data_IF_125571075830
#
_entry.id   IF_125571075830
#
_cell.length_a   1.000
_cell.length_b   1.000
_cell.length_c   1.000
_cell.angle_alpha   90.00
_cell.angle_beta   90.00
_cell.angle_gamma   90.00
#
_symmetry.space_group_name_H-M   'P 1'
#
loop_
_entity.id
_entity.type
_entity.pdbx_description
1 polymer ?
#
# COMPACT_ATOMS: atom_id res chain seq x y z
N UNK A 1 1.74 -8.92 3.68
CA UNK A 1 2.98 -7.99 4.27
C UNK A 1 4.36 -8.43 3.12
N UNK A 2 5.30 -7.56 2.84
CA UNK A 2 6.10 -7.92 1.92
C UNK A 2 7.23 -6.93 2.27
N UNK A 3 8.51 -7.75 2.39
CA UNK A 3 9.92 -7.20 3.01
C UNK A 3 10.59 -5.97 1.52
N UNK A 4 10.64 -4.56 1.87
CA UNK A 4 10.95 -4.02 0.67
C UNK A 4 12.37 -3.53 0.61
N UNK A 5 13.14 -4.61 0.32
CA UNK A 5 14.37 -4.59 1.12
C UNK A 5 15.12 -6.00 1.21
N UNK A 6 16.56 -6.00 0.16
CA UNK A 6 17.57 -6.90 0.63
C UNK A 6 18.52 -7.32 1.96
N UNK A 7 18.32 -6.15 2.76
CA UNK A 7 19.13 -5.81 4.00
C UNK A 7 19.08 -7.38 4.92
N UNK A 8 19.83 -8.06 4.93
CA UNK A 8 20.17 -9.27 5.68
C UNK A 8 19.54 -8.67 7.58
N UNK A 9 18.99 -9.19 8.03
CA UNK A 9 18.51 -9.29 9.50
C UNK A 9 19.27 -9.64 10.76
N UNK A 10 19.45 -8.87 11.63
CA UNK A 10 19.15 -7.97 12.31
C UNK A 10 19.90 -6.75 11.40
N UNK A 11 19.22 -5.63 10.65
CA UNK A 11 19.82 -4.54 9.90
C UNK A 11 19.12 -3.31 10.92
N UNK A 12 20.39 -3.11 11.43
CA UNK A 12 20.45 -1.47 12.21
C UNK A 12 19.26 -0.15 11.85
N UNK A 13 18.99 -0.56 10.57
CA UNK A 13 18.43 0.39 9.78
C UNK A 13 17.30 0.97 10.11
N UNK A 14 17.89 2.19 10.06
CA UNK A 14 16.99 3.53 10.77
C UNK A 14 15.88 3.65 10.12
N UNK A 15 15.25 2.45 8.93
CA UNK A 15 14.16 2.47 8.04
C UNK A 15 13.87 0.93 7.94
N UNK A 16 12.44 1.07 7.94
CA UNK A 16 11.16 -0.12 8.11
C UNK A 16 11.39 -0.60 6.77
N UNK A 17 12.26 -2.14 6.96
CA UNK A 17 12.41 -3.11 5.65
C UNK A 17 10.78 -3.87 5.08
N UNK A 18 9.61 -3.69 5.72
CA UNK A 18 8.61 -4.51 5.91
C UNK A 18 7.58 -3.09 4.94
N UNK A 19 7.93 -2.04 4.11
CA UNK A 19 7.02 -1.16 4.10
C UNK A 19 5.98 -1.27 3.01
N UNK A 20 6.37 -2.17 1.64
CA UNK A 20 5.33 -2.65 1.21
C UNK A 20 4.36 -3.63 1.44
N UNK A 21 3.97 -3.31 2.66
CA UNK A 21 3.02 -4.48 3.37
C UNK A 21 1.81 -3.77 3.49
N UNK A 22 0.53 -3.95 3.18
CA UNK A 22 -1.12 -3.93 3.38
C UNK A 22 -1.58 -4.63 4.34
N UNK A 23 -2.85 -4.06 4.97
CA UNK A 23 -4.09 -4.54 5.92
C UNK A 23 -4.83 -4.82 4.84
N UNK A 24 -5.66 -5.71 4.89
CA UNK A 24 -7.11 -5.85 4.14
C UNK A 24 -8.33 -6.55 5.04
N UNK A 25 -8.86 -5.95 4.96
CA UNK A 25 -10.54 -6.59 5.36
C UNK A 25 -11.29 -6.66 4.74
N UNK A 26 -12.18 -8.02 4.37
CA UNK A 26 -13.57 -8.54 4.36
C UNK A 26 -14.52 -8.72 4.75
N UNK A 27 -15.63 -7.85 4.90
CA UNK A 27 -16.77 -7.37 5.70
C UNK A 27 -17.79 -8.52 4.55
N UNK A 28 -18.77 -9.70 5.18
CA UNK A 28 -20.24 -10.27 4.60
C UNK A 28 -21.23 -9.55 5.23
N UNK A 29 -21.99 -8.48 4.74
CA UNK A 29 -23.18 -8.26 5.61
C UNK A 29 -24.54 -8.75 4.41
N UNK A 30 -25.45 -9.19 4.86
CA UNK A 30 -26.52 -10.21 4.42
C UNK A 30 -27.84 -8.98 5.10
N UNK A 31 -27.92 -8.17 4.00
CA UNK A 31 -29.36 -7.32 4.02
C UNK A 31 -30.80 -7.60 3.56
N UNK A 32 -32.15 -7.35 4.00
CA UNK A 32 -33.10 -7.49 3.60
C UNK A 32 -33.27 -7.04 3.18
N UNK A 33 -33.93 -6.89 1.94
CA UNK A 33 -34.88 -5.86 1.16
C UNK A 33 -36.20 -6.39 1.11
N UNK A 34 -36.66 -5.51 0.07
CA UNK A 34 -38.08 -6.10 -0.54
C UNK A 34 -37.92 -7.22 -1.34
N UNK A 35 -36.84 -7.12 -2.34
CA UNK A 35 -36.59 -8.25 -3.19
C UNK A 35 -36.08 -9.86 -2.44
N UNK A 36 -35.72 -9.80 -1.00
CA UNK A 36 -35.19 -10.61 -0.24
C UNK A 36 -33.44 -10.43 0.46
N UNK A 37 -32.91 -11.61 0.35
CA UNK A 37 -31.87 -11.08 1.72
C UNK A 37 -30.65 -11.12 0.26
N UNK A 38 -29.85 -10.00 0.42
CA UNK A 38 -28.84 -9.50 -0.47
C UNK A 38 -28.08 -9.70 0.52
N UNK A 39 -26.59 -10.39 -0.43
CA UNK A 39 -24.97 -10.01 0.51
C UNK A 39 -24.53 -9.08 0.13
N UNK A 40 -24.03 -8.07 0.69
CA UNK A 40 -22.87 -6.98 0.04
C UNK A 40 -21.67 -7.48 0.95
N UNK A 41 -20.42 -7.50 0.32
CA UNK A 41 -19.40 -7.86 0.47
C UNK A 41 -18.37 -6.64 0.45
N UNK A 42 -17.94 -6.14 1.59
CA UNK A 42 -17.06 -4.72 1.52
C UNK A 42 -15.75 -5.48 1.56
N UNK A 43 -14.86 -5.20 0.92
CA UNK A 43 -13.45 -5.35 0.77
C UNK A 43 -12.56 -3.72 1.43
N UNK A 44 -12.02 -3.79 2.61
CA UNK A 44 -11.93 -2.47 2.53
C UNK A 44 -9.75 -2.93 2.59
N UNK A 45 -8.93 -2.04 2.46
CA UNK A 45 -7.44 -2.35 1.73
C UNK A 45 -7.09 -1.15 2.13
N UNK A 46 -5.94 -1.00 3.17
CA UNK A 46 -5.48 0.19 3.65
C UNK A 46 -3.70 -0.25 3.38
N UNK A 47 -3.36 0.82 2.09
CA UNK A 47 -1.94 1.09 1.98
C UNK A 47 -1.48 1.74 2.63
N UNK A 48 -0.98 1.59 4.27
CA UNK A 48 -0.22 2.18 5.28
C UNK A 48 1.37 1.88 5.09
N UNK A 49 1.10 3.20 4.30
CA UNK A 49 2.61 3.45 3.33
C UNK A 49 2.68 5.04 3.46
N UNK A 50 2.10 5.86 3.27
CA UNK A 50 2.01 7.04 3.33
C UNK A 50 2.24 7.97 4.16
N UNK A 51 2.12 7.62 5.22
CA UNK A 51 2.54 8.13 6.38
C UNK A 51 2.63 8.30 8.20
N UNK A 52 2.41 8.44 9.08
CA UNK A 52 2.54 7.42 10.20
C UNK A 52 1.03 8.32 10.90
N UNK A 53 0.61 9.23 10.52
CA UNK A 53 -0.60 10.52 11.19
C UNK A 53 -1.64 10.62 9.61
N UNK A 54 -1.90 9.59 8.76
CA UNK A 54 -2.77 9.49 7.97
C UNK A 54 -4.13 8.60 8.68
N UNK A 55 -5.60 9.65 8.68
CA UNK A 55 -6.82 8.90 8.97
C UNK A 55 -7.62 9.07 8.24
N UNK A 56 -7.19 9.47 6.91
CA UNK A 56 -8.43 9.58 6.52
C UNK A 56 -9.15 8.63 5.09
N UNK A 57 -8.43 7.54 5.90
CA UNK A 57 -9.40 6.11 5.61
C UNK A 57 -10.56 5.99 6.08
N UNK A 58 -11.10 6.54 7.06
CA UNK A 58 -12.49 6.85 8.09
C UNK A 58 -13.06 7.98 7.48
N UNK A 59 -14.59 8.12 7.13
CA UNK A 59 -15.26 9.13 6.68
C UNK A 59 -15.74 10.12 7.81
N UNK A 60 -15.91 9.25 9.22
CA UNK A 60 -16.26 10.17 10.49
C UNK A 60 -15.26 9.66 11.37
N UNK A 61 -14.24 11.22 11.04
CA UNK A 61 -13.01 11.26 12.59
C UNK A 61 -13.42 12.37 13.84
N UNK A 62 -14.63 12.21 14.27
CA UNK A 62 -14.96 12.97 15.07
C UNK A 62 -14.64 13.12 16.97
N UNK A 63 -13.73 13.40 17.76
CA UNK A 63 -13.64 12.96 18.66
C UNK A 63 -14.63 13.52 19.64
N UNK A 64 -15.71 14.39 19.94
CA UNK A 64 -16.86 14.93 20.17
C UNK A 64 -17.82 13.74 20.04
N UNK A 65 -17.92 13.49 18.87
CA UNK A 65 -19.51 12.86 18.40
C UNK A 65 -19.26 11.07 18.13
N UNK A 66 -18.31 10.94 18.07
CA UNK A 66 -17.81 9.52 17.84
C UNK A 66 -16.57 9.22 18.23
N UNK A 67 -16.15 9.11 19.82
CA UNK A 67 -14.62 9.03 20.12
C UNK A 67 -14.54 7.57 20.09
N UNK A 68 -15.58 6.59 20.22
CA UNK A 68 -15.13 5.10 19.86
C UNK A 68 -14.27 5.12 18.17
N UNK A 69 -14.18 6.12 17.45
CA UNK A 69 -14.25 5.48 15.69
C UNK A 69 -13.07 6.53 15.94
N UNK A 70 -12.68 7.03 16.59
CA UNK A 70 -11.54 8.45 16.83
C UNK A 70 -10.35 7.62 17.25
N UNK A 71 -10.75 7.01 18.23
CA UNK A 71 -9.98 6.08 18.73
C UNK A 71 -9.60 4.71 18.45
N UNK A 72 -10.55 3.88 17.33
CA UNK A 72 -10.28 2.72 16.83
C UNK A 72 -9.21 2.86 15.61
N UNK A 73 -9.27 3.88 15.09
CA UNK A 73 -7.85 4.59 13.52
C UNK A 73 -7.06 5.10 14.31
N UNK A 74 -6.54 5.80 15.64
CA UNK A 74 -5.49 6.02 16.18
C UNK A 74 -4.93 4.70 16.65
N UNK A 75 -5.64 4.03 17.32
CA UNK A 75 -4.86 2.74 17.89
C UNK A 75 -4.72 1.28 16.43
N UNK A 76 -5.33 1.49 15.49
CA UNK A 76 -4.93 1.10 14.11
C UNK A 76 -3.81 1.21 13.50
N UNK A 77 -3.49 2.21 13.43
CA UNK A 77 -2.37 2.86 12.85
C UNK A 77 -1.21 2.44 13.68
N UNK A 78 -1.12 2.84 15.15
CA UNK A 78 -0.32 2.26 16.37
C UNK A 78 0.16 1.14 16.25
N UNK A 79 -0.64 -0.60 16.15
CA UNK A 79 -0.66 -1.37 16.17
C UNK A 79 0.01 -1.86 14.84
N UNK A 80 -0.94 -1.50 13.81
CA UNK A 80 -0.43 -2.05 12.23
C UNK A 80 1.05 -1.73 12.23
N UNK A 81 1.84 -0.52 12.80
CA UNK A 81 3.24 -0.08 12.65
C UNK A 81 4.16 -1.10 14.06
N UNK A 82 3.38 -1.74 15.03
CA UNK A 82 4.20 -2.25 15.90
C UNK A 82 4.16 -3.77 15.09
N UNK A 83 3.15 -4.22 14.22
CA UNK A 83 3.14 -5.67 13.25
C UNK A 83 4.12 -5.51 12.31
N UNK A 84 4.55 -3.89 11.65
CA UNK A 84 5.93 -3.89 11.10
C UNK A 84 6.91 -3.74 11.47
N UNK A 85 7.00 -3.14 13.42
CA UNK A 85 8.43 -3.08 13.62
C UNK A 85 9.13 -4.47 13.88
N UNK A 86 8.08 -5.27 14.46
CA UNK A 86 8.13 -6.92 14.66
C UNK A 86 8.19 -7.42 13.62
N UNK A 87 7.84 -7.60 12.85
CA UNK A 87 8.74 -8.31 11.48
C UNK A 87 10.01 -7.84 11.40
N UNK A 88 10.25 -6.66 10.98
CA UNK A 88 11.59 -5.86 10.77
C UNK A 88 12.80 -6.77 12.16
N UNK A 89 12.22 -6.41 13.75
CA UNK A 89 13.15 -7.02 14.52
C UNK A 89 13.37 -8.27 14.44
N UNK A 90 11.98 -9.04 14.79
CA UNK A 90 12.48 -10.34 14.97
C UNK A 90 11.83 -11.36 14.10
N UNK A 91 11.71 -11.26 12.79
CA UNK A 91 11.71 -12.18 11.57
C UNK A 91 13.12 -12.50 11.02
N UNK A 92 14.00 -12.44 11.53
CA UNK A 92 15.65 -12.33 12.01
C UNK A 92 16.28 -14.33 11.58
N UNK A 93 17.10 -14.03 11.07
CA UNK A 93 18.09 -15.19 11.21
C UNK A 93 17.34 -16.76 11.52
N UNK A 94 16.42 -17.31 11.07
CA UNK A 94 15.45 -18.81 10.97
C UNK A 94 16.51 -19.66 11.27
N UNK A 95 16.82 -20.11 12.62
CA UNK A 95 17.50 -21.29 13.24
C UNK A 95 19.16 -21.64 12.66
N UNK A 96 19.59 -20.30 13.08
CA UNK A 96 21.04 -19.85 12.69
C UNK A 96 21.37 -19.95 11.59
N UNK A 97 20.63 -20.06 10.74
CA UNK A 97 21.03 -19.61 9.22
C UNK A 97 21.28 -18.40 8.87
N UNK A 98 22.04 -17.97 7.68
CA UNK A 98 21.59 -16.94 6.49
C UNK A 98 20.05 -16.48 6.35
N UNK A 99 19.49 -17.46 6.31
CA UNK A 99 17.76 -17.10 6.14
C UNK A 99 16.88 -16.32 6.69
N UNK A 100 16.40 -15.61 5.87
CA UNK A 100 15.21 -14.71 6.79
C UNK A 100 13.96 -14.44 5.94
N UNK A 101 13.02 -14.17 6.99
CA UNK A 101 11.92 -13.63 6.21
C UNK A 101 11.88 -12.80 5.28
N UNK A 102 11.17 -13.02 3.81
CA UNK A 102 11.14 -11.99 2.64
C UNK A 102 9.42 -11.52 2.59
N UNK A 103 8.32 -12.19 2.65
CA UNK A 103 7.30 -12.48 2.74
C UNK A 103 6.53 -12.76 4.08
N UNK A 104 5.25 -12.62 4.52
CA UNK A 104 4.49 -12.59 5.35
C UNK A 104 3.06 -12.42 4.98
N UNK A 105 2.19 -13.75 5.11
CA UNK A 105 0.65 -13.49 5.02
C UNK A 105 0.23 -14.21 6.49
N UNK A 106 -0.55 -13.33 7.32
CA UNK A 106 -1.33 -13.86 8.58
C UNK A 106 -3.10 -13.58 7.90
N UNK A 107 -3.43 -14.26 8.24
CA UNK A 107 -4.99 -14.17 8.22
C UNK A 107 -5.82 -14.90 9.78
N UNK A 108 -7.05 -13.64 10.07
CA UNK A 108 -7.23 -13.81 11.02
C UNK A 108 -8.96 -13.92 10.82
N UNK A 109 -9.28 -14.74 10.76
CA UNK A 109 -10.60 -15.17 10.56
C UNK A 109 -11.67 -15.00 12.14
N UNK A 110 -12.97 -14.42 12.27
CA UNK A 110 -13.83 -13.78 13.58
C UNK A 110 -13.94 -15.63 13.78
N UNK A 111 -14.06 -16.42 14.73
CA UNK A 111 -14.54 -17.33 14.73
C UNK A 111 -16.27 -17.42 15.18
N UNK A 112 -17.48 -17.91 14.64
CA UNK A 112 -18.97 -17.73 14.32
C UNK A 112 -19.32 -17.79 16.13
N UNK A 113 -18.11 -19.22 17.02
CA UNK A 113 -19.32 -19.10 18.43
C UNK A 113 -17.95 -18.31 19.77
N UNK A 114 -17.22 -17.84 19.10
CA UNK A 114 -16.30 -17.48 20.43
C UNK A 114 -17.13 -15.61 20.31
N UNK A 115 -17.64 -15.32 21.21
CA UNK A 115 -17.83 -14.04 21.87
C UNK A 115 -16.98 -13.11 22.73
N UNK A 116 -15.86 -13.92 23.33
CA UNK A 116 -14.92 -13.27 23.83
C UNK A 116 -13.67 -12.61 23.15
N UNK A 117 -14.09 -11.41 22.63
CA UNK A 117 -13.02 -10.67 21.98
C UNK A 117 -11.33 -10.02 22.70
N UNK A 118 -11.97 -10.59 23.88
CA UNK A 118 -10.28 -10.44 24.52
C UNK A 118 -9.31 -12.30 24.65
N UNK A 119 -9.92 -13.26 23.94
CA UNK A 119 -9.25 -14.39 23.58
C UNK A 119 -8.23 -14.51 22.88
N UNK A 120 -7.42 -15.38 22.80
CA UNK A 120 -6.49 -15.55 21.55
C UNK A 120 -7.15 -16.62 20.81
N UNK A 121 -8.63 -17.19 20.93
CA UNK A 121 -8.99 -17.96 19.93
C UNK A 121 -10.31 -17.02 20.08
N UNK A 122 -10.76 -15.81 19.73
CA UNK A 122 -11.79 -15.25 19.06
C UNK A 122 -11.32 -15.40 17.44
N UNK A 123 -10.42 -15.24 17.06
CA UNK A 123 -9.77 -15.32 15.50
C UNK A 123 -9.43 -17.24 14.95
N UNK A 124 -9.99 -17.46 14.03
CA UNK A 124 -8.99 -18.44 13.64
C UNK A 124 -7.32 -17.77 12.72
N UNK A 125 -6.69 -18.38 13.42
CA UNK A 125 -5.44 -18.18 12.59
C UNK A 125 -4.75 -19.02 11.28
N UNK A 126 -4.56 -18.28 10.64
CA UNK A 126 -3.69 -19.10 8.95
C UNK A 126 -2.58 -18.19 9.17
N UNK A 127 -1.62 -18.89 8.81
CA UNK A 127 -0.41 -17.92 8.13
C UNK A 127 0.58 -18.60 7.53
N UNK A 128 1.34 -17.80 6.00
CA UNK A 128 2.54 -18.34 5.92
C UNK A 128 3.76 -17.62 6.09
N UNK A 129 4.86 -17.64 5.31
CA UNK A 129 5.92 -17.06 5.76
C UNK A 129 6.74 -17.57 4.70
N UNK A 130 7.63 -16.68 3.63
CA UNK A 130 8.16 -17.24 2.32
C UNK A 130 9.57 -16.58 2.74
N UNK A 131 10.58 -17.65 3.12
CA UNK A 131 11.79 -17.20 3.11
C UNK A 131 12.96 -16.65 1.97
N UNK A 132 14.08 -16.70 2.47
CA UNK A 132 15.07 -15.74 1.56
C UNK A 132 15.41 -16.92 0.74
N UNK A 133 15.93 -18.21 0.81
CA UNK A 133 15.97 -19.55 0.63
C UNK A 133 14.65 -20.11 -0.60
N UNK A 134 13.66 -19.87 -0.31
CA UNK A 134 12.57 -20.11 -1.45
C UNK A 134 11.73 -21.01 -0.48
N UNK A 135 12.49 -21.38 0.50
CA UNK A 135 11.23 -21.74 1.67
C UNK A 135 10.02 -21.47 1.99
N UNK A 136 8.95 -22.19 2.06
CA UNK A 136 7.48 -22.01 2.73
C UNK A 136 7.29 -22.48 4.08
N UNK A 137 7.25 -21.20 5.09
CA UNK A 137 6.58 -22.46 6.30
C UNK A 137 4.67 -21.63 6.52
N UNK A 138 4.33 -22.67 7.05
CA UNK A 138 2.61 -22.14 6.98
C UNK A 138 2.22 -22.87 8.03
N UNK A 139 1.08 -22.36 8.88
CA UNK A 139 0.00 -23.30 9.56
C UNK A 139 -0.18 -24.73 9.66
N UNK A 140 -0.33 -25.61 8.41
CA UNK A 140 -0.44 -26.46 8.57
C UNK A 140 0.27 -27.66 8.53
N UNK A 141 1.59 -26.96 8.25
CA UNK A 141 3.20 -27.59 8.43
C UNK A 141 3.21 -28.30 10.05
N UNK A 142 3.11 -26.68 10.54
CA UNK A 142 3.61 -26.52 12.27
C UNK A 142 2.71 -26.58 12.80
N UNK A 143 1.74 -27.05 13.09
CA UNK A 143 0.65 -27.20 14.26
C UNK A 143 0.73 -27.26 15.23
N UNK A 144 2.20 -27.73 15.73
CA UNK A 144 2.32 -28.29 17.40
C UNK A 144 2.85 -26.71 17.61
N UNK A 145 3.53 -25.81 16.79
CA UNK A 145 3.81 -25.04 17.35
C UNK A 145 3.07 -23.49 17.77
N UNK A 146 3.45 -23.20 19.19
CA UNK A 146 2.39 -21.94 19.50
C UNK A 146 2.49 -20.78 19.06
N UNK A 147 1.36 -19.86 18.41
CA UNK A 147 1.62 -18.93 17.43
C UNK A 147 1.77 -17.64 17.80
N UNK A 148 1.20 -17.68 19.03
CA UNK A 148 1.16 -16.37 20.28
C UNK A 148 2.15 -16.50 21.16
N UNK A 149 2.97 -15.20 21.27
CA UNK A 149 3.99 -14.93 23.02
C UNK A 149 4.47 -16.13 23.10
N UNK A 150 4.92 -16.44 22.13
CA UNK A 150 6.46 -17.65 21.93
C UNK A 150 8.37 -17.38 21.38
N UNK A 151 8.79 -17.77 21.79
CA UNK A 151 10.16 -17.40 20.88
C UNK A 151 10.38 -17.89 19.62
N UNK A 152 9.40 -18.09 19.01
CA UNK A 152 9.05 -18.81 17.09
C UNK A 152 9.79 -16.97 16.96
N UNK A 153 10.15 -16.73 16.10
CA UNK A 153 10.49 -15.72 14.94
C UNK A 153 9.29 -14.75 14.60
N UNK A 154 8.49 -15.49 14.32
CA UNK A 154 7.35 -15.11 13.52
C UNK A 154 6.29 -14.62 14.04
N UNK A 155 6.28 -15.47 16.05
CA UNK A 155 5.50 -14.88 16.89
C UNK A 155 5.24 -13.77 16.91
N UNK A 156 5.85 -12.82 17.22
CA UNK A 156 5.80 -11.52 17.76
C UNK A 156 4.88 -10.09 17.00
N UNK A 157 5.16 -10.78 15.07
CA UNK A 157 4.40 -9.91 14.42
C UNK A 157 3.03 -10.83 14.39
N UNK A 158 2.43 -11.66 15.10
CA UNK A 158 1.75 -12.84 15.01
C UNK A 158 0.63 -12.33 15.96
N UNK A 159 1.32 -11.91 17.09
CA UNK A 159 0.86 -11.18 18.13
C UNK A 159 0.05 -9.69 18.46
N UNK A 160 1.21 -9.20 17.19
CA UNK A 160 0.89 -7.29 17.27
C UNK A 160 -0.45 -7.86 16.28
N UNK A 161 -0.51 -8.51 15.26
CA UNK A 161 -1.03 -8.52 14.48
C UNK A 161 -2.84 -9.54 14.62
N UNK A 162 -2.66 -9.62 15.85
CA UNK A 162 -3.93 -10.57 16.43
C UNK A 162 -4.53 -9.48 16.97
N UNK A 163 -3.46 -8.46 17.98
CA UNK A 163 -4.43 -7.11 18.49
C UNK A 163 -4.58 -5.89 17.49
N UNK A 164 -4.10 -5.58 16.47
CA UNK A 164 -4.74 -4.94 15.60
C UNK A 164 -5.59 -5.63 14.63
N UNK A 165 -6.34 -6.79 14.24
CA UNK A 165 -7.30 -7.83 14.22
C UNK A 165 -8.91 -7.14 14.81
N UNK A 166 -8.03 -7.50 16.12
CA UNK A 166 -9.07 -6.91 17.10
C UNK A 166 -9.81 -5.69 17.23
N UNK A 167 -8.79 -4.44 16.99
CA UNK A 167 -8.98 -3.02 16.90
C UNK A 167 -9.56 -3.12 15.42
N UNK A 168 -9.28 -3.60 14.46
CA UNK A 168 -10.00 -3.71 12.97
C UNK A 168 -11.26 -4.08 12.81
N UNK A 169 -11.45 -5.14 13.72
CA UNK A 169 -12.72 -5.68 13.61
C UNK A 169 -14.00 -5.20 14.68
N UNK A 170 -13.25 -4.66 15.82
CA UNK A 170 -13.83 -3.39 16.57
C UNK A 170 -14.35 -2.60 15.91
N UNK A 171 -13.62 -1.65 14.61
CA UNK A 171 -13.76 -0.33 13.85
C UNK A 171 -14.81 -0.40 12.99
N UNK A 172 -14.79 -1.89 12.16
CA UNK A 172 -15.32 -2.18 11.00
C UNK A 172 -16.97 -2.55 11.75
N UNK A 173 -16.68 -3.26 13.03
CA UNK A 173 -18.70 -2.31 13.58
C UNK A 173 -18.70 -2.65 13.92
N UNK A 174 -18.14 -1.13 14.32
CA UNK A 174 -18.41 0.34 14.63
C UNK A 174 -19.48 1.05 13.52
N UNK A 175 -18.78 1.01 12.53
CA UNK A 175 -18.48 1.94 10.93
C UNK A 175 -20.01 1.41 10.33
N UNK A 176 -19.84 -0.09 10.14
CA UNK A 176 -21.07 -0.84 10.11
C UNK A 176 -22.26 -0.96 11.12
N UNK A 177 -22.38 -0.37 12.07
CA UNK A 177 -23.76 -0.06 12.89
C UNK A 177 -24.16 -1.57 14.07
N UNK A 178 -23.44 -2.26 13.92
CA UNK A 178 -23.29 -3.77 14.82
C UNK A 178 -22.89 -3.28 15.85
N UNK A 179 -23.74 -2.40 16.37
CA UNK A 179 -23.48 -2.75 17.90
C UNK A 179 -23.56 -3.76 19.18
N UNK A 180 -23.32 -4.58 18.54
CA UNK A 180 -23.85 -6.14 19.16
C UNK A 180 -22.95 -7.01 19.04
N UNK A 181 -21.91 -6.95 18.55
CA UNK A 181 -20.68 -7.78 17.81
C UNK A 181 -19.73 -6.91 19.52
N UNK A 182 -18.98 -8.42 19.59
CA UNK A 182 -17.80 -8.05 20.35
C UNK A 182 -17.09 -7.02 20.26
N UNK A 183 -16.86 -5.84 20.94
CA UNK A 183 -16.16 -4.80 20.47
C UNK A 183 -15.45 -4.10 21.55
N UNK A 184 -14.10 -3.48 21.22
CA UNK A 184 -13.22 -2.84 22.06
C UNK A 184 -12.97 -1.34 22.16
N UNK A 185 -14.20 -0.75 21.36
CA UNK A 185 -14.21 0.61 21.72
C UNK A 185 -15.50 1.20 21.82
N UNK A 186 -16.49 0.50 23.06
CA UNK A 186 -17.32 0.76 23.26
C UNK A 186 -17.73 0.97 24.15
N UNK A 187 -16.29 0.72 25.18
CA UNK A 187 -16.61 0.77 26.88
C UNK A 187 -15.24 1.15 27.29
N UNK A 188 -14.98 1.48 28.34
CA UNK A 188 -14.02 2.36 28.97
C UNK A 188 -12.84 0.97 29.25
N UNK A 189 -13.09 -0.46 29.54
CA UNK A 189 -12.42 -1.21 29.98
C UNK A 189 -11.84 -1.95 28.75
N UNK A 190 -12.44 -2.28 27.49
CA UNK A 190 -12.55 -2.56 26.31
C UNK A 190 -11.25 -1.82 25.90
N UNK A 191 -11.48 -0.22 25.89
CA UNK A 191 -11.08 0.50 25.14
C UNK A 191 -9.47 0.69 25.74
N UNK A 192 -9.03 0.62 27.54
CA UNK A 192 -8.02 0.38 28.00
C UNK A 192 -7.53 -0.95 27.65
N UNK A 193 -7.84 -1.76 27.40
CA UNK A 193 -7.17 -3.33 26.59
C UNK A 193 -6.77 -2.98 25.67
N UNK A 194 -7.19 -2.14 24.56
CA UNK A 194 -6.96 -2.17 23.23
C UNK A 194 -5.67 -1.48 23.48
N UNK A 195 -5.58 0.11 24.05
CA UNK A 195 -4.68 0.64 24.18
C UNK A 195 -3.84 0.32 25.04
N UNK A 196 -3.49 -0.53 25.48
CA UNK A 196 -2.49 -1.57 26.55
C UNK A 196 -2.32 -2.69 25.85
N UNK A 197 -2.69 -3.48 25.58
CA UNK A 197 -2.96 -5.08 24.82
C UNK A 197 -1.71 -6.06 26.20
N UNK A 198 -2.96 -6.01 26.99
CA UNK A 198 -1.93 -6.52 28.17
C UNK A 198 -1.73 -8.07 27.85
N UNK A 199 -2.37 -8.60 27.05
CA UNK A 199 -1.71 -9.70 26.96
C UNK A 199 -0.53 -10.10 25.33
N UNK A 200 -0.45 -8.84 25.14
CA UNK A 200 0.89 -8.87 23.93
C UNK A 200 2.31 -8.80 24.70
N UNK A 201 3.33 -10.16 25.53
CA UNK A 201 4.61 -10.21 25.46
C UNK A 201 5.37 -9.48 24.56
N UNK A 202 5.22 -9.68 23.65
CA UNK A 202 5.90 -8.55 23.26
C UNK A 202 6.31 -6.97 23.44
N UNK A 203 5.02 -6.49 23.54
CA UNK A 203 5.30 -5.12 24.44
C UNK A 203 5.28 -4.91 25.85
N UNK A 204 6.10 -4.03 26.40
CA UNK A 204 5.99 -3.68 27.63
C UNK A 204 4.59 -2.93 27.93
N UNK A 205 3.80 -3.28 28.85
CA UNK A 205 2.35 -2.18 28.63
C UNK A 205 2.22 -1.17 28.18
N UNK A 206 1.34 -0.29 27.27
CA UNK A 206 1.81 1.13 27.12
C UNK A 206 2.78 1.36 26.32
N UNK A 207 4.21 0.78 26.41
CA UNK A 207 5.20 1.19 25.80
C UNK A 207 5.76 0.04 24.71
N UNK A 208 6.85 0.05 23.85
CA UNK A 208 7.23 -0.66 22.82
C UNK A 208 7.88 -2.18 23.32
N UNK A 209 8.70 -2.78 22.01
CA UNK A 209 8.74 -3.84 21.94
C UNK A 209 9.89 -4.39 23.50
N UNK A 210 9.55 -4.86 24.55
CA UNK A 210 10.26 -5.30 25.33
C UNK A 210 11.77 -5.74 24.63
N UNK A 211 12.79 -4.56 25.19
CA UNK A 211 13.97 -3.91 25.61
C UNK A 211 14.36 -3.40 24.13
N UNK A 212 13.63 -2.91 23.06
CA UNK A 212 14.28 -2.43 22.16
C UNK A 212 14.73 -1.22 22.28
N UNK A 213 16.12 -1.12 22.31
CA UNK A 213 16.51 0.41 22.67
C UNK A 213 17.02 0.49 20.73
N UNK A 214 15.51 0.52 20.23
CA UNK A 214 15.85 0.90 18.74
C UNK A 214 16.17 2.20 18.07
N UNK A 215 16.85 2.66 17.41
CA UNK A 215 17.47 3.40 17.16
C UNK A 215 16.20 4.50 15.90
N UNK A 216 15.30 3.92 15.67
CA UNK A 216 14.54 4.03 14.67
C UNK A 216 13.71 4.96 15.16
N UNK A 217 13.50 5.75 15.81
CA UNK A 217 12.40 6.91 16.37
C UNK A 217 10.73 6.27 16.16
N UNK A 218 10.69 4.96 17.00
CA UNK A 218 9.48 4.13 16.92
C UNK A 218 8.29 4.88 18.10
N UNK A 219 9.28 5.51 18.90
CA UNK A 219 7.87 6.71 19.67
C UNK A 219 6.96 6.96 18.93
N UNK A 220 7.11 7.44 17.99
CA UNK A 220 6.10 8.19 16.87
C UNK A 220 4.89 7.54 16.48
N UNK A 221 4.74 5.95 16.60
CA UNK A 221 4.29 5.05 16.09
C UNK A 221 3.55 4.46 17.43
N UNK A 222 4.24 4.91 18.74
CA UNK A 222 3.50 4.35 20.13
C UNK A 222 2.73 5.19 20.22
N UNK A 223 3.00 6.63 19.99
CA UNK A 223 2.35 7.78 20.66
C UNK A 223 0.95 8.14 19.51
N UNK A 224 -0.06 8.91 19.88
CA UNK A 224 -1.26 9.25 19.23
C UNK A 224 -1.32 10.75 19.73
N UNK A 225 -1.96 11.19 18.69
CA UNK A 225 -2.11 12.64 18.85
C UNK A 225 -3.04 12.79 19.75
N UNK A 226 -3.22 13.79 20.91
CA UNK A 226 -3.82 14.81 21.52
C UNK A 226 -5.27 14.95 20.54
N UNK A 227 -6.24 15.10 21.11
CA UNK A 227 -7.70 15.19 20.90
C UNK A 227 -7.50 16.89 19.87
N UNK A 228 -7.41 17.68 18.91
CA UNK A 228 -7.29 19.19 18.36
C UNK A 228 -6.36 19.45 18.39
N UNK A 229 -4.88 18.38 18.59
CA UNK A 229 -3.51 19.18 17.86
C UNK A 229 -3.57 19.39 16.30
N UNK A 230 -2.80 20.28 15.96
CA UNK A 230 -2.59 20.32 14.36
C UNK A 230 -1.37 20.00 14.15
N UNK A 231 -1.74 18.72 13.95
CA UNK A 231 -0.55 18.40 12.96
C UNK A 231 1.25 18.27 13.61
N UNK A 232 1.11 19.29 14.77
CA UNK A 232 2.56 19.46 15.01
C UNK A 232 3.19 18.65 16.11
N UNK A 233 4.19 18.01 16.03
CA UNK A 233 5.15 16.95 16.86
C UNK A 233 4.83 17.48 18.41
N UNK A 234 4.35 18.45 18.48
CA UNK A 234 4.41 18.69 20.22
C UNK A 234 3.11 18.53 20.93
N UNK A 235 2.18 17.92 20.23
CA UNK A 235 0.66 17.51 20.80
C UNK A 235 0.76 16.17 20.92
N UNK A 236 1.58 14.67 21.04
CA UNK A 236 1.61 13.65 21.24
C UNK A 236 1.81 12.94 22.58
N UNK A 237 0.99 11.85 23.02
CA UNK A 237 1.06 11.13 24.03
C UNK A 237 1.23 9.84 23.64
N UNK A 238 2.18 8.68 24.89
CA UNK A 238 2.51 7.65 24.66
C UNK A 238 1.24 6.84 24.81
N UNK A 239 1.21 5.74 24.34
CA UNK A 239 -0.06 4.72 24.46
C UNK A 239 -0.26 4.85 25.66
N UNK A 240 0.33 4.71 27.26
CA UNK A 240 0.53 4.06 28.26
C UNK A 240 -0.29 4.95 29.02
N UNK A 241 0.21 6.78 28.27
CA UNK A 241 -0.45 8.20 29.01
C UNK A 241 -1.17 8.69 28.24
N UNK A 242 -1.80 7.88 27.52
CA UNK A 242 -3.44 8.37 26.71
C UNK A 242 -4.31 8.47 26.66
N UNK A 243 -4.31 7.38 27.48
CA UNK A 243 -6.08 6.87 28.44
C UNK A 243 -6.02 7.92 28.89
N UNK A 244 -5.42 8.11 30.43
CA UNK A 244 -5.80 8.88 31.58
C UNK A 244 -5.54 10.74 30.76
N UNK A 245 -4.54 10.82 30.01
CA UNK A 245 -4.34 12.00 29.99
C UNK A 245 -5.54 12.90 28.73
N UNK A 246 -5.96 11.91 27.76
CA UNK A 246 -7.29 12.43 27.10
C UNK A 246 -8.28 12.31 28.16
N UNK A 247 -8.63 11.23 28.40
CA UNK A 247 -10.13 11.62 29.57
C UNK A 247 -9.59 12.79 30.50
N UNK A 248 -8.53 12.94 31.38
CA UNK A 248 -8.71 13.86 32.14
C UNK A 248 -8.50 15.78 31.01
N UNK A 249 -8.62 15.29 29.81
CA UNK A 249 -8.80 16.40 28.83
C UNK A 249 -10.32 17.20 28.90
N UNK A 250 -11.13 15.98 28.94
CA UNK A 250 -12.65 15.99 28.93
C UNK A 250 -13.13 16.51 27.42
N UNK A 251 -12.19 16.49 26.51
CA UNK A 251 -12.50 17.05 25.09
C UNK A 251 -13.12 15.40 24.66
N UNK A 252 -13.09 14.22 25.09
CA UNK A 252 -13.83 12.80 24.36
C UNK A 252 -15.71 13.43 24.64
N UNK A 253 -15.95 13.00 23.51
CA UNK A 253 -17.37 12.47 23.71
C UNK A 253 -17.26 10.92 23.96
N UNK A 254 -18.85 10.31 24.22
CA UNK A 254 -19.07 9.10 24.46
C UNK A 254 -18.84 7.79 23.60
N UNK A 255 -17.85 7.09 23.91
CA UNK A 255 -17.86 5.59 23.27
C UNK A 255 -19.10 5.32 22.69
N UNK A 256 -19.23 5.12 21.43
CA UNK A 256 -21.27 4.77 21.35
C UNK A 256 -21.25 4.13 20.05
N UNK A 257 -21.76 3.69 19.78
CA UNK A 257 -22.26 2.79 18.28
C UNK A 257 -23.61 3.61 17.98
N UNK A 258 -23.81 3.85 16.67
CA UNK A 258 -24.89 4.46 16.05
C UNK A 258 -25.26 3.83 14.68
N UNK A 259 -26.62 3.41 14.75
CA UNK A 259 -26.60 2.41 13.32
C UNK A 259 -26.31 3.30 11.77
N UNK A 260 -25.57 2.05 11.09
CA UNK A 260 -25.24 2.93 9.91
C UNK A 260 -26.05 2.54 8.60
N UNK A 261 -26.38 3.28 7.64
CA UNK A 261 -27.01 3.88 6.66
C UNK A 261 -26.31 2.99 4.66
N UNK A 262 -26.23 2.09 4.44
CA UNK A 262 -25.79 1.51 3.30
C UNK A 262 -26.65 1.95 2.31
N UNK A 263 -26.26 3.20 1.58
CA UNK A 263 -27.33 3.79 0.21
C UNK A 263 -26.09 3.22 -0.76
N UNK A 264 -27.10 2.43 -1.72
CA UNK A 264 -26.61 2.18 -2.98
C UNK A 264 -27.28 3.21 -4.29
N UNK A 265 -26.79 4.52 -4.50
CA UNK A 265 -27.08 4.74 -5.50
C UNK A 265 -26.91 4.38 -6.94
N UNK A 266 -28.21 3.64 -7.11
CA UNK A 266 -27.81 2.71 -8.65
C UNK A 266 -28.07 4.02 -9.63
N UNK A 267 -26.25 4.41 -9.97
CA UNK A 267 -26.72 5.40 -11.39
C UNK A 267 -27.18 4.29 -12.32
N UNK A 268 -28.31 4.28 -12.72
CA UNK A 268 -28.88 3.83 -13.88
C UNK A 268 -28.88 4.41 -15.07
N UNK A 269 -27.44 4.19 -15.52
CA UNK A 269 -26.83 4.62 -16.87
C UNK A 269 -27.97 4.26 -17.95
N UNK A 270 -29.18 5.27 -17.83
CA UNK A 270 -29.77 5.06 -19.20
C UNK A 270 -29.40 5.02 -20.79
N UNK A 271 -28.94 3.80 -21.51
CA UNK A 271 -27.98 3.65 -22.59
C UNK A 271 -28.93 4.58 -23.52
N UNK A 272 -28.43 6.05 -23.26
CA UNK A 272 -28.88 6.95 -24.39
C UNK A 272 -28.13 6.43 -25.53
N UNK A 273 -28.43 6.44 -26.88
CA UNK A 273 -28.39 5.94 -27.88
C UNK A 273 -27.66 7.47 -28.78
N UNK A 274 -26.32 7.19 -28.29
CA UNK A 274 -25.32 8.42 -28.95
C UNK A 274 -26.13 9.44 -30.26
N UNK A 275 -25.76 10.02 -30.56
CA UNK A 275 -26.44 11.00 -31.80
C UNK A 275 -25.53 10.28 -32.84
N UNK A 276 -26.71 9.76 -34.09
CA UNK A 276 -25.98 9.35 -34.94
C UNK A 276 -24.56 9.90 -35.55
N UNK A 277 -24.23 11.30 -35.69
CA UNK A 277 -23.30 11.84 -36.08
C UNK A 277 -22.08 11.14 -35.49
N UNK A 278 -21.88 11.20 -34.15
CA UNK A 278 -20.60 10.78 -33.05
C UNK A 278 -20.36 9.37 -33.71
N UNK A 279 -21.86 8.56 -34.21
CA UNK A 279 -21.47 6.94 -34.74
C UNK A 279 -20.58 7.20 -35.98
N UNK A 280 -20.80 7.93 -36.91
CA UNK A 280 -20.27 8.03 -38.41
C UNK A 280 -18.89 8.51 -38.38
N UNK A 281 -18.82 9.65 -37.48
CA UNK A 281 -17.49 10.06 -37.03
C UNK A 281 -16.70 9.24 -36.57
N UNK A 282 -16.95 8.16 -35.40
CA UNK A 282 -16.25 7.35 -35.31
C UNK A 282 -15.55 6.08 -36.21
N UNK A 283 -16.73 5.57 -36.78
CA UNK A 283 -16.28 4.82 -37.93
C UNK A 283 -15.86 5.71 -39.04
N UNK A 284 -15.74 6.75 -39.42
CA UNK A 284 -14.96 7.00 -40.19
C UNK A 284 -13.56 7.60 -39.81
N UNK A 285 -13.29 7.92 -38.36
CA UNK A 285 -12.46 7.63 -37.76
C UNK A 285 -11.36 6.17 -38.00
N UNK A 286 -11.74 5.41 -37.57
CA UNK A 286 -12.03 4.30 -36.91
C UNK A 286 -10.84 3.21 -38.96
N UNK A 287 -11.66 3.77 -39.61
CA UNK A 287 -11.23 3.12 -41.05
C UNK A 287 -10.23 4.30 -41.52
N UNK A 288 -9.97 5.62 -41.41
CA UNK A 288 -9.14 6.44 -41.69
C UNK A 288 -7.77 6.00 -40.91
N UNK A 289 -7.67 5.22 -39.72
CA UNK A 289 -6.44 5.00 -39.22
C UNK A 289 -5.70 3.23 -39.77
N UNK A 290 -7.08 2.87 -40.03
CA UNK A 290 -7.00 1.39 -40.70
C UNK A 290 -6.08 1.53 -42.07
N UNK A 291 -6.77 2.37 -42.30
CA UNK A 291 -5.98 2.82 -43.90
C UNK A 291 -4.84 3.35 -44.27
N UNK A 292 -4.03 4.33 -43.02
CA UNK A 292 -2.73 4.92 -42.27
C UNK A 292 -1.85 3.69 -42.09
N UNK A 293 -2.44 2.86 -40.94
CA UNK A 293 -1.93 1.59 -40.62
C UNK A 293 -1.64 0.47 -42.36
N UNK A 294 -2.11 0.12 -43.00
CA UNK A 294 -1.77 -0.73 -44.24
C UNK A 294 -1.30 0.01 -45.22
N UNK A 295 -1.04 1.34 -45.34
CA UNK A 295 -0.20 1.93 -46.27
C UNK A 295 0.99 1.91 -45.81
N UNK A 296 1.46 1.87 -44.59
CA UNK A 296 2.76 2.06 -43.85
C UNK A 296 3.47 0.01 -43.70
N UNK A 297 2.42 -0.32 -43.73
CA UNK A 297 2.56 -2.11 -43.67
C UNK A 297 3.04 -1.86 -45.23
N UNK A 298 1.97 -1.70 -46.21
CA UNK A 298 2.86 -2.19 -47.58
C UNK A 298 4.08 -1.33 -48.02
N UNK A 299 4.23 0.17 -47.36
CA UNK A 299 5.20 0.93 -47.83
C UNK A 299 6.65 0.23 -47.43
N UNK A 300 6.59 -0.48 -46.09
CA UNK A 300 7.94 -1.16 -45.47
C UNK A 300 7.73 -2.72 -45.97
N UNK A 301 6.80 -3.14 -46.85
CA UNK A 301 6.92 -4.70 -46.90
C UNK A 301 7.30 -4.19 -48.57
N UNK A 302 7.10 -3.21 -49.41
CA UNK A 302 7.83 -3.32 -50.58
C UNK A 302 9.43 -2.32 -50.65
N UNK A 303 9.70 -2.01 -49.56
CA UNK A 303 11.13 -1.25 -49.47
C UNK A 303 12.16 -2.85 -48.66
N UNK A 304 11.48 -3.52 -48.06
CA UNK A 304 11.78 -4.80 -47.88
C UNK A 304 12.09 -5.79 -48.64
N UNK A 305 11.32 -5.80 -49.74
CA UNK A 305 11.61 -6.87 -50.97
C UNK A 305 12.24 -6.66 -51.82
N UNK A 306 11.87 -5.04 -52.09
CA UNK A 306 12.83 -4.09 -53.40
C UNK A 306 14.12 -4.23 -53.08
N UNK A 307 14.79 -3.78 -52.12
CA UNK A 307 16.39 -3.84 -51.33
C UNK A 307 16.76 -5.21 -50.95
N UNK A 308 15.92 -6.57 -51.19
CA UNK A 308 16.52 -7.79 -51.22
C UNK A 308 17.00 -8.28 -52.70
N UNK A 309 15.94 -7.56 -53.54
CA UNK A 309 15.83 -8.38 -55.26
C UNK A 309 17.08 -7.56 -55.97
N UNK A 310 17.24 -5.97 -55.54
CA UNK A 310 18.22 -5.82 -56.51
C UNK A 310 18.71 -4.27 -56.13
N UNK A 311 20.17 -4.14 -55.77
CA UNK A 311 20.72 -3.51 -54.98
C UNK A 311 21.16 -2.25 -56.02
N UNK A 312 20.78 -1.93 -57.07
CA UNK A 312 20.88 -1.28 -57.57
C UNK A 312 19.52 -0.24 -57.82
N UNK A 313 18.49 -0.65 -57.29
CA UNK A 313 17.29 -0.16 -57.60
C UNK A 313 17.05 1.66 -56.13
N UNK A 314 17.92 1.31 -55.58
CA UNK A 314 17.91 2.58 -55.10
C UNK A 314 18.93 3.55 -55.36
N UNK A 315 19.80 3.62 -56.85
CA UNK A 315 20.29 4.63 -57.31
C UNK A 315 19.51 5.20 -58.48
N UNK A 316 19.42 6.70 -57.71
CA UNK A 316 18.77 7.60 -59.14
C UNK A 316 19.69 7.16 -60.28
N UNK A 317 19.43 7.46 -61.42
CA UNK A 317 19.71 7.62 -63.21
C UNK A 317 20.82 9.02 -62.93
N UNK A 318 22.19 8.90 -62.35
CA UNK A 318 23.08 9.88 -62.45
C UNK A 318 23.90 10.31 -61.64
N UNK A 319 24.08 9.26 -60.97
CA UNK A 319 25.10 9.21 -59.73
C UNK A 319 26.37 8.08 -60.40
N UNK A 320 26.09 7.63 -61.47
CA UNK A 320 27.29 6.67 -62.10
C UNK A 320 28.19 7.49 -62.75
N UNK A 321 28.55 8.54 -63.14
CA UNK A 321 29.49 9.33 -63.63
C UNK A 321 30.53 10.45 -62.88
N UNK A 322 31.40 10.00 -62.57
CA UNK A 322 32.44 10.69 -62.19
C UNK A 322 33.76 9.97 -61.23
N UNK A 323 34.00 8.83 -61.86
CA UNK A 323 35.54 8.87 -61.63
C UNK A 323 36.15 9.37 -62.67
N UNK A 324 36.56 10.56 -62.21
CA UNK A 324 37.72 11.16 -63.51
C UNK A 324 37.78 12.66 -63.03
N UNK A 325 39.38 13.18 -62.77
CA UNK A 325 39.88 14.47 -62.26
C UNK A 325 39.39 15.08 -60.81
N UNK A 326 39.89 15.49 -59.85
CA UNK A 326 40.81 16.20 -59.69
C UNK A 326 42.13 15.81 -58.52
N UNK A 327 43.24 15.99 -59.07
CA UNK A 327 44.21 16.09 -58.05
C UNK A 327 44.14 18.21 -58.13
N UNK A 328 44.92 18.58 -56.83
CA UNK A 328 45.32 20.00 -56.67
C UNK A 328 43.98 21.15 -56.56
N UNK A 329 43.91 21.34 -55.31
CA UNK A 329 44.77 22.78 -55.09
C UNK A 329 44.15 23.03 -53.44
N UNK A 330 45.14 22.52 -52.77
CA UNK A 330 46.11 23.14 -51.25
C UNK A 330 46.04 24.54 -51.77
N UNK A 331 46.22 25.30 -50.40
CA UNK A 331 46.66 26.58 -50.62
C UNK A 331 45.75 27.42 -50.86
N UNK A 332 44.32 28.43 -49.87
CA UNK A 332 44.94 29.30 -48.87
C UNK A 332 44.13 29.70 -47.95
N UNK A 333 45.12 30.06 -46.86
CA UNK A 333 44.74 30.91 -45.47
C UNK A 333 43.97 29.74 -44.36
N UNK A 334 45.19 29.49 -43.73
CA UNK A 334 45.26 29.60 -42.33
C UNK A 334 45.51 31.02 -42.08
N UNK A 335 45.24 31.96 -41.16
CA UNK A 335 45.01 32.53 -40.12
C UNK A 335 44.24 33.53 -39.69
N UNK A 336 43.80 33.62 -38.22
CA UNK A 336 43.12 34.26 -37.35
C UNK A 336 41.47 35.00 -37.41
N UNK A 337 41.05 34.11 -36.53
CA UNK A 337 39.96 34.65 -35.38
C UNK A 337 38.39 35.31 -36.22
N UNK A 338 37.50 33.82 -35.56
CA UNK A 338 36.41 34.23 -35.76
C UNK A 338 35.62 33.09 -35.44
N UNK A 339 34.34 33.33 -34.52
CA UNK A 339 33.77 31.96 -33.46
C UNK A 339 32.91 31.25 -34.16
N UNK A 340 32.79 30.08 -33.50
CA UNK A 340 31.91 28.57 -33.81
C UNK A 340 32.15 27.96 -34.48
N UNK A 341 32.89 26.50 -33.94
CA UNK A 341 32.76 25.36 -34.77
C UNK A 341 32.31 24.76 -32.82
N UNK A 342 30.85 24.10 -33.36
CA UNK A 342 30.65 22.60 -32.65
C UNK A 342 31.10 22.08 -32.88
N UNK A 343 32.02 21.28 -31.41
CA UNK A 343 32.07 19.88 -31.28
C UNK A 343 30.69 18.94 -30.90
N UNK A 344 30.93 17.45 -31.63
CA UNK A 344 29.88 16.53 -31.12
C UNK A 344 29.57 16.42 -29.90
N UNK A 345 27.97 16.19 -30.03
CA UNK A 345 27.73 15.31 -29.24
C UNK A 345 26.56 14.42 -29.59
N UNK A 346 26.86 13.25 -29.20
CA UNK A 346 26.68 11.95 -28.69
C UNK A 346 24.81 12.55 -28.47
N UNK A 347 23.72 12.05 -28.79
CA UNK A 347 22.34 12.39 -28.39
C UNK A 347 22.52 11.47 -27.15
N UNK A 348 22.54 11.85 -25.66
CA UNK A 348 21.82 11.80 -24.62
C UNK A 348 20.07 12.53 -25.03
N UNK A 349 19.22 10.90 -24.83
CA UNK A 349 18.14 11.02 -24.17
C UNK A 349 17.85 11.14 -22.71
N UNK A 350 17.60 12.25 -22.11
CA UNK A 350 17.12 12.79 -21.03
C UNK A 350 15.57 12.88 -20.66
N UNK A 351 14.93 11.58 -20.25
CA UNK A 351 13.59 11.66 -19.73
C UNK A 351 12.98 13.36 -19.06
N UNK A 352 12.36 14.47 -19.61
CA UNK A 352 11.88 15.45 -19.04
C UNK A 352 10.20 15.28 -18.36
N UNK A 353 10.50 15.08 -16.81
CA UNK A 353 9.42 15.23 -16.44
C UNK A 353 8.76 16.38 -16.31
N UNK A 354 7.70 16.42 -16.90
CA UNK A 354 6.65 17.76 -16.58
C UNK A 354 6.15 17.90 -15.33
N UNK A 355 6.20 19.13 -14.69
CA UNK A 355 5.36 19.10 -13.96
C UNK A 355 3.99 20.04 -13.75
N UNK A 356 3.31 19.62 -13.78
CA UNK A 356 1.90 20.18 -14.05
C UNK A 356 1.59 20.67 -12.58
N UNK A 357 1.68 22.28 -12.69
CA UNK A 357 0.78 23.57 -11.59
C UNK A 357 0.06 23.34 -11.96
N UNK A 358 -1.47 22.99 -10.09
CA UNK A 358 -2.45 23.58 -10.19
C UNK A 358 -2.76 24.88 -9.89
N UNK A 359 -3.49 25.38 -11.03
CA UNK A 359 -4.29 26.48 -9.84
C UNK A 359 -5.72 25.51 -9.27
#
# INVERSE_FOLDING_TARGET
MKKSDTAVPPSPAWWYSWRDSTMQATVDCAVVTDNGLVTITLVTEDVTGEGPHDYSYVIEDHEKKVASIWWGTRLLNAYWSGVMTAAATNMTNISGSETYAISGNFSYTPKAREQDIYTNEFFGLYWSIGNSDSSVLDSNSNKSRKAYNSDWFGSPALTEGLHCAKILFSLLSLDLGNCQAPNLLLDGRGLQYAILAPDDHNRDPGQLLNGSGSSLGVDRYNEIPLPQAMGDSKGKVTLLESYKKIQDSKVMGPLSCKNATIVSQYLCSVPQQKNGGVMLFSILLANLVFLQAAWRILTWTADGLISKGNTEAMFCQGCQAKNGSYQSLQDFNTTRNGLEAAPGKTMVWSESRETISRE
#
